data_IF_106459320381
#
_entry.id   IF_106459320381
#
_cell.length_a   1.000
_cell.length_b   1.000
_cell.length_c   1.000
_cell.angle_alpha   90.00
_cell.angle_beta   90.00
_cell.angle_gamma   90.00
#
_symmetry.space_group_name_H-M   'P 1'
#
loop_
_entity.id
_entity.type
_entity.pdbx_description
1 polymer ?
#
# COMPACT_ATOMS: atom_id res chain seq x y z
N UNK A 1 5.86 38.58 -34.46
CA UNK A 1 6.98 38.09 -32.72
C UNK A 1 5.80 37.11 -32.25
N UNK A 2 6.35 35.56 -32.75
CA UNK A 2 5.48 34.57 -32.42
C UNK A 2 6.11 34.03 -30.46
N UNK A 3 4.75 33.61 -30.18
CA UNK A 3 4.73 33.74 -28.59
C UNK A 3 6.16 32.58 -28.15
N UNK A 4 6.42 33.25 -26.92
CA UNK A 4 6.86 31.74 -26.05
C UNK A 4 6.80 32.55 -24.55
N UNK A 5 5.49 32.10 -24.17
CA UNK A 5 4.95 31.69 -22.91
C UNK A 5 5.66 30.54 -21.98
N UNK A 6 6.55 31.03 -21.31
CA UNK A 6 7.42 30.41 -20.54
C UNK A 6 6.30 29.12 -19.85
N UNK A 7 6.22 28.14 -20.19
CA UNK A 7 5.48 27.29 -19.52
C UNK A 7 6.21 26.97 -17.79
N UNK A 8 5.96 27.38 -17.08
CA UNK A 8 6.63 26.90 -15.75
C UNK A 8 5.92 25.13 -15.93
N UNK A 9 7.24 24.78 -14.99
CA UNK A 9 6.72 22.96 -14.80
C UNK A 9 6.02 23.33 -13.73
N UNK A 10 4.76 22.63 -14.26
CA UNK A 10 3.69 21.83 -13.36
C UNK A 10 4.41 20.94 -12.45
N UNK A 11 4.23 20.95 -10.86
CA UNK A 11 3.98 20.14 -10.28
C UNK A 11 3.03 19.09 -10.93
N UNK A 12 3.75 17.67 -11.42
CA UNK A 12 2.49 16.74 -12.21
C UNK A 12 3.21 15.45 -11.70
N UNK A 13 2.30 14.77 -10.83
CA UNK A 13 2.41 13.75 -10.38
C UNK A 13 3.12 12.65 -11.28
N UNK A 14 3.19 11.74 -11.27
CA UNK A 14 4.01 10.39 -11.96
C UNK A 14 2.96 10.12 -13.13
N UNK A 15 3.97 9.99 -14.39
CA UNK A 15 3.60 9.99 -15.71
C UNK A 15 3.05 8.40 -15.65
N UNK A 16 1.93 7.89 -16.68
CA UNK A 16 1.32 7.03 -16.92
C UNK A 16 2.92 5.71 -16.76
N UNK A 17 3.74 5.94 -17.92
CA UNK A 17 4.60 5.20 -18.01
C UNK A 17 5.76 5.08 -16.73
N UNK A 18 5.73 5.81 -15.77
CA UNK A 18 6.46 5.98 -14.78
C UNK A 18 5.71 5.05 -13.29
N UNK A 19 4.20 5.29 -13.46
CA UNK A 19 3.15 4.13 -12.53
C UNK A 19 3.28 2.87 -13.21
N UNK A 20 3.25 2.94 -14.42
CA UNK A 20 3.61 1.13 -15.04
C UNK A 20 4.77 0.50 -14.40
N UNK A 21 6.06 1.13 -14.72
CA UNK A 21 7.30 0.50 -14.40
C UNK A 21 7.52 0.55 -12.67
N UNK A 22 6.73 1.47 -11.88
CA UNK A 22 6.24 1.15 -10.55
C UNK A 22 5.42 -0.58 -10.14
N UNK A 23 4.64 -0.67 -10.88
CA UNK A 23 3.78 -1.74 -10.84
C UNK A 23 4.67 -3.04 -11.37
N UNK A 24 5.17 -2.88 -11.90
CA UNK A 24 6.22 -4.05 -12.81
C UNK A 24 7.39 -4.39 -11.92
N UNK A 25 8.07 -3.35 -10.81
CA UNK A 25 8.76 -3.20 -9.50
C UNK A 25 8.73 -3.80 -8.89
N UNK A 26 7.17 -4.01 -8.55
CA UNK A 26 6.68 -4.83 -7.29
C UNK A 26 6.70 -6.04 -7.46
N UNK A 27 7.50 -7.09 -6.71
CA UNK A 27 7.51 -8.68 -6.59
C UNK A 27 6.07 -9.34 -6.74
N UNK A 28 5.95 -10.16 -7.65
CA UNK A 28 4.69 -11.21 -7.86
C UNK A 28 4.76 -12.20 -6.91
N UNK A 29 6.04 -12.78 -6.62
CA UNK A 29 6.18 -13.99 -5.69
C UNK A 29 5.99 -13.19 -4.19
N UNK A 30 4.85 -14.16 -3.55
CA UNK A 30 4.86 -13.93 -2.15
C UNK A 30 6.46 -13.89 -1.16
N UNK A 31 6.87 -14.60 -1.39
CA UNK A 31 8.99 -14.63 -0.93
C UNK A 31 9.17 -13.58 -1.18
N UNK A 32 9.71 -13.26 -2.51
CA UNK A 32 10.08 -12.33 -2.56
C UNK A 32 9.67 -10.71 -2.02
N UNK A 33 8.08 -10.58 -2.38
CA UNK A 33 7.39 -9.40 -1.74
C UNK A 33 7.46 -9.10 -0.57
N UNK A 34 7.07 -10.08 0.08
CA UNK A 34 7.46 -10.16 2.08
C UNK A 34 9.00 -9.51 2.48
N UNK A 35 9.98 -9.74 2.12
CA UNK A 35 10.86 -9.31 2.28
C UNK A 35 11.65 -8.20 1.40
N UNK A 36 10.75 -7.91 0.78
CA UNK A 36 11.00 -6.38 0.06
C UNK A 36 11.21 -5.13 0.98
N UNK A 37 11.85 -4.34 1.23
CA UNK A 37 12.16 -3.17 1.85
C UNK A 37 11.13 -1.74 1.44
N UNK A 38 10.38 -2.15 2.83
CA UNK A 38 9.48 -0.73 2.78
C UNK A 38 10.05 0.76 3.25
N UNK A 39 10.04 1.62 2.74
CA UNK A 39 10.52 2.75 3.16
C UNK A 39 9.70 3.30 4.24
N UNK A 40 9.50 2.97 5.55
CA UNK A 40 8.05 2.94 6.73
C UNK A 40 8.59 4.80 6.88
N UNK A 41 9.58 5.45 6.54
CA UNK A 41 9.87 6.91 6.67
C UNK A 41 8.97 7.61 5.85
N UNK A 42 9.18 7.43 4.57
CA UNK A 42 7.94 7.78 3.49
C UNK A 42 6.46 7.65 4.44
N UNK A 43 6.53 5.93 4.25
CA UNK A 43 4.88 5.70 4.35
C UNK A 43 4.16 5.95 5.57
N UNK A 44 5.11 6.25 6.83
CA UNK A 44 4.92 7.14 8.07
C UNK A 44 4.57 8.59 8.06
N UNK A 45 5.40 9.15 7.05
CA UNK A 45 5.90 10.68 6.96
C UNK A 45 4.32 11.19 6.25
N UNK A 46 4.17 10.47 5.69
CA UNK A 46 3.01 10.89 4.44
C UNK A 46 1.42 10.35 5.27
N UNK A 47 0.17 10.40 4.44
CA UNK A 47 -1.01 10.30 5.27
C UNK A 47 -1.30 9.36 4.46
N UNK A 48 -0.31 8.46 3.56
CA UNK A 48 -0.91 7.69 2.78
C UNK A 48 -1.70 6.17 3.64
N UNK A 49 -0.96 5.96 5.01
CA UNK A 49 -1.86 4.91 5.54
C UNK A 49 -3.35 5.21 5.82
N UNK A 50 -3.42 6.39 6.26
CA UNK A 50 -4.82 6.80 6.37
C UNK A 50 -5.70 6.77 5.39
N UNK A 51 -5.33 7.46 4.27
CA UNK A 51 -5.92 7.89 3.21
C UNK A 51 -6.19 6.88 2.55
N UNK A 52 -5.26 5.88 1.79
CA UNK A 52 -4.88 5.22 1.05
C UNK A 52 -5.29 3.81 1.42
N UNK A 53 -4.35 3.50 2.78
CA UNK A 53 -4.56 1.62 2.96
C UNK A 53 -5.84 1.57 3.81
N UNK A 54 -6.35 2.33 5.00
CA UNK A 54 -7.05 2.08 5.74
C UNK A 54 -8.67 2.33 5.08
N UNK A 55 -8.89 2.63 4.25
CA UNK A 55 -10.15 2.65 3.68
C UNK A 55 -9.93 1.19 2.58
N UNK A 56 -8.99 1.03 2.29
CA UNK A 56 -8.91 -0.28 1.56
C UNK A 56 -8.97 -1.20 2.65
N UNK A 57 -8.18 -1.47 3.70
CA UNK A 57 -8.29 -2.51 4.73
C UNK A 57 -10.36 -2.67 5.28
N UNK A 58 -10.53 -1.88 5.37
CA UNK A 58 -11.85 -1.53 5.84
C UNK A 58 -12.88 -2.27 4.60
N UNK A 59 -12.62 -2.12 3.66
CA UNK A 59 -13.41 -2.24 2.16
C UNK A 59 -13.10 -4.11 2.19
N UNK A 60 -12.22 -4.72 2.35
CA UNK A 60 -11.05 -5.69 2.62
C UNK A 60 -12.65 -6.53 3.82
N UNK A 61 -12.58 -5.95 4.72
CA UNK A 61 -12.88 -6.85 6.00
C UNK A 61 -14.40 -6.55 5.71
N UNK A 62 -15.48 -5.69 5.12
CA UNK A 62 -16.65 -6.21 4.49
C UNK A 62 -16.77 -7.36 3.55
N UNK A 63 -15.46 -7.35 2.97
CA UNK A 63 -16.02 -8.52 1.78
C UNK A 63 -15.84 -9.83 2.32
N UNK A 64 -14.53 -9.71 3.21
CA UNK A 64 -14.15 -11.29 3.67
C UNK A 64 -15.27 -11.88 4.55
N UNK A 65 -15.60 -10.63 5.81
CA UNK A 65 -16.40 -11.00 7.09
C UNK A 65 -17.94 -10.77 6.75
N UNK A 66 -18.21 -9.82 5.37
CA UNK A 66 -19.77 -9.78 5.53
C UNK A 66 -20.23 -8.21 6.31
N UNK A 67 -19.39 -7.72 7.15
CA UNK A 67 -19.18 -6.84 8.38
C UNK A 67 -18.54 -5.76 8.05
N UNK A 68 -18.45 -4.63 8.80
CA UNK A 68 -17.64 -3.61 8.76
C UNK A 68 -17.02 -4.00 10.08
N UNK A 69 -15.64 -4.43 10.73
CA UNK A 69 -15.28 -4.53 11.40
C UNK A 69 -13.97 -3.49 12.21
N UNK A 70 -14.27 -2.83 12.41
CA UNK A 70 -13.35 -1.02 12.96
C UNK A 70 -12.47 -1.95 13.19
N UNK A 71 -12.91 -2.52 14.52
CA UNK A 71 -11.38 -2.83 15.59
C UNK A 71 -10.16 -3.49 14.70
N UNK A 72 -10.88 -4.66 13.71
CA UNK A 72 -9.45 -5.46 13.33
C UNK A 72 -9.30 -4.42 11.98
N UNK A 73 -9.55 -3.46 11.76
CA UNK A 73 -9.05 -2.54 10.76
C UNK A 73 -8.16 -1.80 12.00
N UNK A 74 -8.43 -1.39 12.99
CA UNK A 74 -7.30 -0.64 13.64
C UNK A 74 -6.09 -1.53 14.40
N UNK A 75 -6.86 -2.57 14.37
CA UNK A 75 -5.71 -4.04 14.88
C UNK A 75 -4.49 -4.19 13.87
N UNK A 76 -4.94 -4.33 12.22
CA UNK A 76 -4.10 -4.17 11.20
C UNK A 76 -3.07 -2.54 11.34
N UNK A 77 -3.77 -1.60 11.03
CA UNK A 77 -2.91 -0.23 10.91
C UNK A 77 -2.16 -0.20 12.36
N UNK A 78 -2.62 -0.36 13.54
CA UNK A 78 -1.61 -0.43 14.72
C UNK A 78 -0.15 -1.36 14.13
N UNK A 79 -0.38 -2.38 13.82
CA UNK A 79 0.72 -3.46 13.27
C UNK A 79 1.62 -2.88 12.06
N UNK A 80 1.20 -1.45 11.22
CA UNK A 80 1.58 -1.44 9.67
C UNK A 80 2.92 0.00 10.90
N UNK A 81 1.53 0.79 11.39
CA UNK A 81 2.10 1.82 12.48
C UNK A 81 3.63 1.25 13.55
N UNK A 82 3.68 0.05 13.79
CA UNK A 82 4.49 -0.80 14.12
C UNK A 82 5.60 -1.40 13.09
N UNK A 83 5.79 -0.90 12.16
CA UNK A 83 6.50 -1.56 11.09
C UNK A 83 6.66 -3.12 11.08
N UNK A 84 5.51 -3.97 11.26
CA UNK A 84 5.45 -5.32 11.40
C UNK A 84 5.46 -5.93 10.32
N UNK A 85 6.56 -6.65 10.04
CA UNK A 85 6.76 -7.63 8.73
C UNK A 85 5.05 -8.51 8.33
N UNK A 86 5.61 -8.51 6.94
CA UNK A 86 4.20 -8.68 6.26
C UNK A 86 3.75 -10.40 6.33
N UNK A 87 5.10 -11.10 7.13
CA UNK A 87 4.89 -12.67 7.47
C UNK A 87 3.62 -13.17 8.63
N UNK A 88 3.98 -11.59 9.34
CA UNK A 88 3.59 -11.71 11.21
C UNK A 88 2.08 -10.83 10.91
N UNK A 89 1.91 -10.02 9.87
CA UNK A 89 0.56 -9.91 9.94
C UNK A 89 0.27 -10.92 9.26
N UNK A 90 0.21 -11.33 8.59
CA UNK A 90 -0.60 -12.57 7.68
C UNK A 90 -0.55 -13.87 8.81
N UNK A 91 -0.02 -14.09 9.32
CA UNK A 91 -0.26 -15.36 10.83
C UNK A 91 -1.31 -14.49 11.77
N UNK A 92 -1.22 -13.22 11.86
CA UNK A 92 -2.58 -12.91 12.72
C UNK A 92 -3.77 -13.00 12.13
N UNK A 93 -3.99 -12.28 10.61
CA UNK A 93 -4.41 -12.33 10.06
C UNK A 93 -5.37 -13.94 9.27
N UNK A 94 -4.55 -15.01 9.61
CA UNK A 94 -4.85 -16.43 8.99
C UNK A 94 -5.73 -17.16 10.58
N UNK A 95 -5.81 -16.18 11.37
CA UNK A 95 -6.64 -16.84 12.88
C UNK A 95 -8.22 -15.96 12.60
N UNK A 96 -8.34 -15.22 11.90
CA UNK A 96 -9.63 -14.60 11.07
C UNK A 96 -10.13 -14.78 10.41
N UNK A 97 -9.09 -14.85 8.80
CA UNK A 97 -9.52 -15.53 7.45
C UNK A 97 -9.18 -16.61 6.87
N UNK A 98 -8.49 -17.33 7.44
CA UNK A 98 -8.04 -18.75 7.19
C UNK A 98 -7.22 -18.90 5.92
N UNK A 99 -7.53 -19.47 5.14
CA UNK A 99 -6.99 -19.65 4.06
C UNK A 99 -6.71 -17.72 3.05
N UNK A 100 -7.17 -17.45 2.90
CA UNK A 100 -7.78 -15.75 2.44
C UNK A 100 -6.49 -15.14 3.13
N UNK A 101 -5.95 -15.35 4.20
CA UNK A 101 -5.37 -14.24 4.73
C UNK A 101 -3.76 -14.11 4.04
N UNK A 102 -3.41 -14.94 3.17
CA UNK A 102 -2.34 -14.87 2.45
C UNK A 102 -2.73 -14.09 1.01
N UNK A 103 -4.01 -14.04 0.67
CA UNK A 103 -4.39 -13.32 -0.28
C UNK A 103 -4.72 -12.08 -0.11
N UNK A 104 -5.47 -11.51 0.80
CA UNK A 104 -5.25 -10.47 1.90
C UNK A 104 -3.80 -9.85 2.02
N UNK A 105 -3.15 -10.29 2.86
CA UNK A 105 -1.72 -9.55 2.96
C UNK A 105 -0.72 -9.24 1.67
N UNK A 106 -1.00 -10.20 0.88
CA UNK A 106 -0.30 -10.03 -0.44
C UNK A 106 -0.64 -8.75 -1.11
N UNK A 107 -1.70 -8.61 -1.54
CA UNK A 107 -2.60 -7.23 -1.94
C UNK A 107 -2.48 -6.06 -0.87
N UNK A 108 -2.34 -6.36 0.56
CA UNK A 108 -1.80 -5.06 1.07
C UNK A 108 -0.30 -4.91 0.80
N UNK A 109 0.04 -5.58 1.28
CA UNK A 109 1.83 -5.28 1.04
C UNK A 109 1.97 -5.17 -0.77
N UNK A 110 1.72 -5.32 -1.95
CA UNK A 110 1.78 -4.72 -3.19
C UNK A 110 1.15 -3.53 -3.14
N UNK A 111 0.11 -2.92 -2.53
CA UNK A 111 -0.56 -1.99 -2.27
C UNK A 111 0.32 -0.41 -1.75
N UNK A 112 0.93 -1.20 -0.29
CA UNK A 112 1.86 -0.65 0.25
C UNK A 112 3.14 -0.10 -0.10
N UNK A 113 3.46 -0.73 -0.46
CA UNK A 113 5.06 -0.90 -1.69
C UNK A 113 4.86 0.21 -3.08
N UNK A 114 3.67 0.07 -3.87
CA UNK A 114 3.48 0.78 -4.97
C UNK A 114 3.16 2.60 -4.27
N UNK A 115 2.41 2.61 -3.26
CA UNK A 115 2.65 3.54 -2.75
C UNK A 115 3.39 4.87 -2.12
N UNK A 116 4.50 3.47 -1.21
CA UNK A 116 5.71 4.06 -1.23
C UNK A 116 6.29 4.65 -2.38
N UNK A 117 6.45 3.58 -3.44
CA UNK A 117 7.34 4.42 -4.47
C UNK A 117 6.65 5.30 -5.16
N UNK A 118 5.43 5.37 -4.99
CA UNK A 118 4.69 6.48 -5.70
C UNK A 118 5.21 7.81 -5.30
N UNK A 119 5.29 7.94 -4.01
CA UNK A 119 5.29 9.03 -2.83
C UNK A 119 6.82 9.76 -3.10
N UNK A 120 7.81 8.41 -3.72
CA UNK A 120 8.91 9.05 -3.67
C UNK A 120 9.41 9.82 -4.72
N UNK A 121 8.54 9.35 -5.56
CA UNK A 121 8.99 10.35 -7.30
C UNK A 121 7.95 11.30 -7.01
N UNK A 122 7.34 12.08 -6.39
CA UNK A 122 6.59 13.68 -6.65
C UNK A 122 7.68 14.03 -5.11
#
# INVERSE_FOLDING_TARGET
AVAALERAPAAAGPSAEQLKQMILSIPTKRADLFVAEVDWDVALASNVLDEKIKPWISKKMVEYLGEDEPTLVEFIMGKLHAKTGAEAIEAEMAKVLDDDAQVFTVKLWRMLLFEVLRLKST
#
